data_IF_996621983292
#
_entry.id   IF_996621983292
#
_cell.length_a   1.000
_cell.length_b   1.000
_cell.length_c   1.000
_cell.angle_alpha   90.00
_cell.angle_beta   90.00
_cell.angle_gamma   90.00
#
_symmetry.space_group_name_H-M   'P 1'
#
loop_
_entity.id
_entity.type
_entity.pdbx_description
1 polymer ?
#
# COMPACT_ATOMS: atom_id res chain seq x y z
N UNK A 1 -10.25 -16.80 -5.52
CA UNK A 1 -9.28 -15.60 -5.85
C UNK A 1 -8.02 -15.52 -4.53
N UNK A 2 -6.82 -15.48 -4.21
CA UNK A 2 -6.15 -15.11 -3.23
C UNK A 2 -6.14 -14.07 -2.71
N UNK A 3 -6.68 -13.66 -1.47
CA UNK A 3 -6.52 -12.10 -0.97
C UNK A 3 -5.52 -12.37 0.32
N UNK A 4 -4.34 -11.59 0.68
CA UNK A 4 -3.69 -11.17 2.00
C UNK A 4 -4.33 -10.57 2.57
N UNK A 5 -4.48 -10.29 3.84
CA UNK A 5 -4.97 -9.55 4.80
C UNK A 5 -3.96 -9.49 5.85
N UNK A 6 -4.38 -8.37 6.90
CA UNK A 6 -3.48 -8.39 8.22
C UNK A 6 -4.17 -9.32 8.89
N UNK A 7 -3.56 -9.50 10.50
CA UNK A 7 -4.14 -10.20 11.52
C UNK A 7 -5.35 -9.85 12.10
N UNK A 8 -5.71 -9.07 11.65
CA UNK A 8 -7.72 -8.11 12.50
C UNK A 8 -8.46 -8.73 11.73
N UNK A 9 -8.01 -9.52 10.42
CA UNK A 9 -9.08 -10.16 9.50
C UNK A 9 -8.66 -11.63 9.29
N UNK A 10 -8.46 -12.04 10.40
CA UNK A 10 -8.16 -13.58 10.49
C UNK A 10 -9.46 -14.16 10.80
N UNK A 11 -10.43 -13.81 11.50
CA UNK A 11 -11.81 -14.35 12.31
C UNK A 11 -12.19 -15.55 11.45
N UNK A 12 -12.69 -16.48 12.28
CA UNK A 12 -12.96 -17.83 11.54
C UNK A 12 -13.85 -17.48 10.85
N UNK A 13 -15.05 -16.07 11.45
CA UNK A 13 -16.50 -16.30 10.67
C UNK A 13 -15.91 -15.05 9.45
N UNK A 14 -15.10 -14.35 9.94
CA UNK A 14 -14.95 -12.90 8.60
C UNK A 14 -14.41 -14.23 6.92
N UNK A 15 -13.32 -14.93 7.42
CA UNK A 15 -13.01 -16.05 6.75
C UNK A 15 -14.06 -17.17 6.23
N UNK A 16 -14.98 -17.66 6.72
CA UNK A 16 -16.03 -17.98 5.84
C UNK A 16 -17.04 -17.71 5.01
N UNK A 17 -17.22 -16.48 5.94
CA UNK A 17 -18.09 -15.13 4.83
C UNK A 17 -17.60 -15.17 3.68
N UNK A 18 -16.48 -15.03 3.65
CA UNK A 18 -15.52 -14.35 2.55
C UNK A 18 -15.93 -15.14 1.32
N UNK A 19 -14.73 -16.29 1.96
CA UNK A 19 -15.16 -17.91 1.06
C UNK A 19 -16.58 -17.96 0.82
N UNK A 20 -17.60 -18.14 1.31
CA UNK A 20 -18.83 -18.63 0.97
C UNK A 20 -19.49 -17.22 0.18
N UNK A 21 -19.39 -16.25 0.14
CA UNK A 21 -20.01 -15.16 -0.38
C UNK A 21 -19.09 -14.54 -1.43
N UNK A 22 -18.02 -14.40 -1.37
CA UNK A 22 -17.30 -14.08 -2.32
C UNK A 22 -16.38 -14.82 -3.10
N UNK A 23 -16.27 -16.32 -3.11
CA UNK A 23 -15.15 -16.98 -3.19
C UNK A 23 -14.15 -17.06 -3.08
N UNK A 24 -13.41 -16.08 -2.36
CA UNK A 24 -12.56 -15.83 -1.61
C UNK A 24 -11.30 -16.26 -0.41
N UNK A 25 -10.44 -16.67 -0.65
CA UNK A 25 -9.33 -17.08 0.03
C UNK A 25 -9.01 -16.14 1.02
N UNK A 26 -9.00 -16.02 2.46
CA UNK A 26 -7.93 -15.39 2.46
C UNK A 26 -7.13 -15.51 3.30
N UNK A 27 -5.31 -15.26 3.07
CA UNK A 27 -4.39 -15.46 3.59
C UNK A 27 -3.73 -14.84 4.69
N UNK A 28 -3.90 -14.74 6.10
CA UNK A 28 -3.64 -13.68 7.13
C UNK A 28 -1.86 -14.09 6.95
N UNK A 29 -1.35 -12.76 6.90
CA UNK A 29 0.27 -12.88 7.53
C UNK A 29 0.53 -12.37 8.85
N UNK A 30 0.53 -13.55 9.77
CA UNK A 30 0.43 -13.00 11.06
C UNK A 30 1.75 -12.39 11.63
N UNK A 31 1.85 -11.27 12.74
CA UNK A 31 2.60 -10.83 12.76
C UNK A 31 3.79 -11.98 13.76
N UNK A 32 5.24 -11.17 14.12
CA UNK A 32 5.69 -12.35 14.81
C UNK A 32 5.73 -11.40 16.34
N UNK A 33 5.42 -12.68 17.47
CA UNK A 33 4.70 -11.88 18.38
C UNK A 33 5.96 -11.88 19.21
N UNK A 34 7.59 -11.63 19.15
CA UNK A 34 8.69 -11.13 19.19
C UNK A 34 8.86 -9.67 18.71
N UNK A 35 7.85 -9.45 17.92
CA UNK A 35 7.93 -7.86 17.13
C UNK A 35 7.65 -7.06 18.37
N UNK A 36 8.76 -5.81 18.22
CA UNK A 36 8.79 -4.87 19.17
C UNK A 36 9.09 -3.75 17.81
N UNK A 37 8.04 -2.97 17.72
CA UNK A 37 7.97 -1.61 17.42
C UNK A 37 7.08 -1.93 15.35
N UNK A 38 7.41 -1.11 14.66
CA UNK A 38 7.01 -1.18 13.70
C UNK A 38 8.19 -1.92 12.56
N UNK A 39 7.63 -3.20 12.35
CA UNK A 39 7.40 -4.61 11.33
C UNK A 39 7.00 -4.49 10.13
N UNK A 40 7.89 -4.29 8.82
CA UNK A 40 6.85 -4.45 7.74
C UNK A 40 7.22 -5.40 7.22
N UNK A 41 5.50 -5.71 7.46
CA UNK A 41 5.01 -6.88 6.74
C UNK A 41 4.97 -7.27 5.30
N UNK A 42 5.64 -8.69 5.13
CA UNK A 42 5.45 -8.73 3.79
C UNK A 42 4.63 -8.94 2.91
N UNK A 43 4.11 -7.94 1.57
CA UNK A 43 2.91 -7.45 0.82
C UNK A 43 1.81 -6.43 1.65
N UNK A 44 1.95 -6.11 3.09
CA UNK A 44 1.24 -4.90 3.74
C UNK A 44 1.43 -3.78 2.87
N UNK A 45 2.92 -3.57 2.95
CA UNK A 45 3.27 -2.09 2.12
C UNK A 45 2.11 -1.72 1.05
N UNK A 46 1.70 -2.77 0.07
CA UNK A 46 1.14 -2.23 -0.68
C UNK A 46 -0.69 -1.47 -0.61
N UNK A 47 -0.95 -2.17 0.87
CA UNK A 47 -2.19 -1.38 1.16
C UNK A 47 -1.99 0.06 2.07
N UNK A 48 -0.66 -0.17 2.33
CA UNK A 48 -0.11 1.36 3.10
C UNK A 48 0.14 2.65 2.43
N UNK A 49 0.67 1.86 1.13
CA UNK A 49 1.02 3.02 -0.10
C UNK A 49 -0.11 3.30 -0.86
N UNK A 50 -1.24 2.64 -0.55
CA UNK A 50 -2.78 2.99 -1.10
C UNK A 50 -3.36 4.05 -0.32
N UNK A 51 -3.19 3.93 1.30
CA UNK A 51 -3.73 5.03 1.79
C UNK A 51 -3.01 6.13 1.29
N UNK A 52 -1.63 5.61 1.54
CA UNK A 52 -0.53 7.03 1.49
C UNK A 52 -0.94 8.14 0.47
N UNK A 53 -1.42 7.25 -1.04
CA UNK A 53 -1.87 8.35 -1.94
C UNK A 53 -3.22 8.65 -1.68
N UNK A 54 -4.26 7.71 -1.32
CA UNK A 54 -4.94 8.61 -0.87
C UNK A 54 -5.28 9.70 0.72
N UNK A 55 -4.33 9.69 1.44
CA UNK A 55 -3.95 10.72 1.98
C UNK A 55 -3.27 12.07 1.59
N UNK A 56 -2.40 11.52 0.37
CA UNK A 56 -1.80 12.87 -0.21
C UNK A 56 -2.61 13.42 -1.30
N UNK A 57 -4.02 13.15 -1.44
CA UNK A 57 -5.08 13.76 -2.07
C UNK A 57 -5.42 14.78 -1.11
N UNK A 58 -5.13 15.00 0.14
CA UNK A 58 -5.44 16.06 1.18
C UNK A 58 -6.51 15.90 1.33
N UNK A 59 -7.64 15.91 0.89
CA UNK A 59 -9.26 16.19 1.29
C UNK A 59 -9.69 14.38 1.86
N UNK A 60 -8.89 13.01 1.55
CA UNK A 60 -9.28 12.26 2.11
C UNK A 60 -8.17 11.98 3.71
N UNK A 61 -7.50 13.50 4.20
CA UNK A 61 -6.59 13.02 5.53
C UNK A 61 -7.81 12.64 6.59
N UNK A 62 -9.25 13.20 6.38
CA UNK A 62 -10.27 12.83 7.23
C UNK A 62 -11.47 12.75 6.53
N UNK A 63 -12.79 11.83 6.42
CA UNK A 63 -13.83 11.92 5.40
C UNK A 63 -14.79 12.66 6.32
N UNK A 64 -15.40 13.78 5.26
CA UNK A 64 -16.46 14.70 5.85
C UNK A 64 -17.43 14.25 5.42
N UNK A 65 -17.78 13.08 4.26
CA UNK A 65 -18.66 12.85 3.44
C UNK A 65 -19.85 12.47 4.29
N UNK A 66 -20.72 13.01 3.91
CA UNK A 66 -22.54 12.48 4.25
C UNK A 66 -22.88 11.28 4.14
N UNK A 67 -22.84 10.74 2.54
CA UNK A 67 -22.97 10.14 2.04
C UNK A 67 -21.93 9.08 1.45
N UNK A 68 -22.15 7.95 1.32
CA UNK A 68 -21.18 6.82 0.89
C UNK A 68 -20.56 6.97 -0.72
N UNK A 69 -21.61 7.52 -1.32
CA UNK A 69 -21.31 7.57 -2.90
C UNK A 69 -20.46 8.63 -3.01
N UNK A 70 -20.10 9.95 -2.20
CA UNK A 70 -19.36 10.80 -2.42
C UNK A 70 -18.21 10.07 -1.99
N UNK A 71 -18.15 9.86 -0.66
CA UNK A 71 -17.07 9.01 -0.45
C UNK A 71 -16.06 8.31 -1.46
N UNK A 72 -16.66 7.19 -1.91
CA UNK A 72 -16.38 6.58 -3.25
C UNK A 72 -15.88 7.28 -4.21
N UNK A 73 -16.67 8.56 -4.75
CA UNK A 73 -16.58 9.39 -5.85
C UNK A 73 -15.20 9.99 -5.46
N UNK A 74 -14.75 10.74 -4.74
CA UNK A 74 -13.35 10.76 -4.18
C UNK A 74 -12.36 9.90 -4.23
N UNK A 75 -12.33 9.00 -3.64
CA UNK A 75 -11.21 7.86 -3.70
C UNK A 75 -10.77 7.36 -5.22
N UNK A 76 -12.00 7.87 -5.92
CA UNK A 76 -12.01 7.39 -7.67
C UNK A 76 -11.17 8.61 -8.39
N UNK A 77 -11.23 10.13 -7.73
CA UNK A 77 -10.66 10.88 -8.45
C UNK A 77 -9.10 11.44 -7.76
N UNK A 78 -9.16 10.39 -6.78
CA UNK A 78 -7.75 10.55 -6.24
C UNK A 78 -7.01 9.80 -6.95
N UNK A 79 -7.17 8.42 -7.62
CA UNK A 79 -6.48 7.49 -8.38
C UNK A 79 -6.73 8.12 -9.52
N UNK A 80 -8.03 8.54 -10.64
CA UNK A 80 -7.79 9.22 -11.84
C UNK A 80 -6.48 10.45 -12.02
N UNK A 81 -6.52 11.20 -10.47
CA UNK A 81 -5.03 12.33 -11.07
C UNK A 81 -4.00 11.33 -10.65
N UNK A 82 -4.12 10.73 -9.51
CA UNK A 82 -2.67 10.09 -9.49
C UNK A 82 -2.29 9.13 -10.79
N UNK A 83 -3.00 8.67 -11.63
CA UNK A 83 -2.32 7.42 -12.79
C UNK A 83 -1.60 8.43 -14.35
N UNK A 84 -2.33 9.45 -14.07
CA UNK A 84 -1.43 10.65 -15.22
C UNK A 84 -0.37 11.23 -14.94
N UNK A 85 -0.44 11.94 -13.38
CA UNK A 85 0.94 12.01 -13.14
C UNK A 85 1.98 10.92 -12.85
N UNK A 86 1.45 9.94 -12.79
CA UNK A 86 2.68 9.02 -12.96
C UNK A 86 2.94 8.75 -14.64
N UNK A 87 2.63 8.57 -15.34
CA UNK A 87 2.39 8.29 -16.65
C UNK A 87 3.40 9.59 -17.71
N UNK A 88 2.96 10.93 -17.31
CA UNK A 88 3.58 12.47 -17.69
C UNK A 88 5.20 12.06 -16.65
N UNK A 89 5.66 11.41 -15.91
CA UNK A 89 6.64 11.53 -14.92
C UNK A 89 7.85 10.80 -15.87
N UNK A 90 8.53 11.56 -16.56
CA UNK A 90 9.62 11.82 -16.89
C UNK A 90 10.31 10.35 -16.35
N UNK A 91 10.73 8.92 -17.05
CA UNK A 91 11.74 8.42 -16.10
C UNK A 91 12.72 8.81 -16.19
N UNK A 92 13.49 9.92 -14.84
CA UNK A 92 14.69 10.20 -14.82
C UNK A 92 15.15 8.93 -14.48
N UNK A 93 15.88 8.47 -15.28
CA UNK A 93 16.86 7.10 -15.13
C UNK A 93 18.22 8.32 -14.19
N UNK A 94 18.50 7.50 -13.08
CA UNK A 94 19.48 8.00 -12.40
C UNK A 94 20.57 7.56 -13.02
N UNK A 95 20.92 8.65 -13.53
CA UNK A 95 22.71 8.19 -14.20
C UNK A 95 23.16 7.77 -13.30
N UNK A 96 24.04 6.50 -13.31
CA UNK A 96 24.75 6.02 -12.07
C UNK A 96 25.62 6.58 -12.17
N UNK A 97 26.30 7.53 -11.15
CA UNK A 97 27.48 7.84 -10.74
C UNK A 97 28.64 7.28 -10.79
N UNK A 98 29.63 6.97 -11.60
CA UNK A 98 30.43 5.94 -12.08
C UNK A 98 31.51 5.90 -10.35
N UNK A 99 31.58 4.85 -10.01
CA UNK A 99 31.90 4.38 -8.50
C UNK A 99 33.32 5.22 -9.21
N UNK A 100 33.80 6.28 -8.26
CA UNK A 100 35.46 6.88 -7.92
C UNK A 100 35.92 5.94 -7.04
N UNK A 101 36.87 5.03 -7.40
CA UNK A 101 37.53 3.73 -7.35
C UNK A 101 38.36 4.52 -5.85
N UNK A 102 38.28 4.17 -4.85
CA UNK A 102 38.71 4.65 -3.84
C UNK A 102 39.91 3.82 -3.59
N UNK A 103 40.75 3.24 -4.36
CA UNK A 103 42.16 2.65 -4.24
C UNK A 103 43.21 3.09 -4.75
N UNK A 104 43.20 4.41 -4.08
CA UNK A 104 44.82 5.03 -4.04
C UNK A 104 44.45 6.02 -2.91
N UNK A 105 44.98 6.37 -1.59
CA UNK A 105 45.48 6.17 -0.62
C UNK A 105 46.36 5.43 0.98
N UNK A 106 47.18 4.59 0.26
CA UNK A 106 48.36 3.66 1.08
C UNK A 106 49.61 4.40 0.35
N UNK A 107 50.13 5.22 0.62
CA UNK A 107 51.68 5.14 0.71
C UNK A 107 51.74 6.95 1.51
#
# INVERSE_FOLDING_TARGET
MLVWADNAYGGAEFTAWAQNTLGITIKVVPRPDDAKGFILLPKLWVVERLNSWTMRARRKARDYERLMSHAEAHVQWAFITLMPRRLARRHRRSEAVPAQDQRTAAA
#
